data_IF_359983049410
#
_entry.id   IF_359983049410
#
_cell.length_a   1.000
_cell.length_b   1.000
_cell.length_c   1.000
_cell.angle_alpha   90.00
_cell.angle_beta   90.00
_cell.angle_gamma   90.00
#
_symmetry.space_group_name_H-M   'P 1'
#
loop_
_entity.id
_entity.type
_entity.pdbx_description
1 polymer ?
#
# COMPACT_ATOMS: atom_id res chain seq x y z
N UNK A 1 -2.57 -3.53 -27.15
CA UNK A 1 -3.19 -2.06 -27.50
C UNK A 1 -4.19 -2.08 -26.81
N UNK A 2 -4.23 -2.96 -25.40
CA UNK A 2 -5.55 -2.64 -24.34
C UNK A 2 -5.22 -3.01 -22.84
N UNK A 3 -3.41 -2.98 -22.96
CA UNK A 3 -3.29 -2.27 -21.28
C UNK A 3 -2.78 -1.02 -21.05
N UNK A 4 -2.83 0.05 -22.19
CA UNK A 4 -2.53 1.41 -21.71
C UNK A 4 -4.07 1.80 -21.45
N UNK A 5 -5.61 1.09 -22.07
CA UNK A 5 -6.68 1.57 -22.08
C UNK A 5 -6.98 1.65 -20.96
N UNK A 6 -7.00 0.11 -20.06
CA UNK A 6 -7.39 -0.50 -19.48
C UNK A 6 -6.77 0.43 -17.78
N UNK A 7 -5.46 0.92 -18.51
CA UNK A 7 -4.58 1.14 -17.17
C UNK A 7 -5.23 3.23 -17.35
N UNK A 8 -5.50 3.13 -18.16
CA UNK A 8 -5.78 5.31 -18.28
C UNK A 8 -7.42 4.90 -17.44
N UNK A 9 -8.33 4.25 -18.04
CA UNK A 9 -9.76 3.82 -17.36
C UNK A 9 -9.15 3.84 -16.03
N UNK A 10 -8.76 2.80 -15.67
CA UNK A 10 -8.65 2.86 -14.01
C UNK A 10 -8.01 4.02 -13.10
N UNK A 11 -7.50 4.52 -13.65
CA UNK A 11 -6.62 5.28 -13.06
C UNK A 11 -7.81 6.58 -13.18
N UNK A 12 -8.51 6.89 -14.42
CA UNK A 12 -9.27 8.17 -14.08
C UNK A 12 -10.65 7.73 -13.00
N UNK A 13 -10.79 6.39 -13.20
CA UNK A 13 -11.91 5.96 -12.11
C UNK A 13 -11.28 6.30 -10.74
N UNK A 14 -9.89 5.97 -10.68
CA UNK A 14 -9.12 5.84 -9.20
C UNK A 14 -9.41 7.74 -8.09
N UNK A 15 -9.03 8.50 -9.27
CA UNK A 15 -9.18 9.84 -9.95
C UNK A 15 -10.91 10.15 -9.46
N UNK A 16 -12.11 10.06 -9.92
CA UNK A 16 -13.24 10.15 -9.13
C UNK A 16 -13.18 9.88 -8.41
N UNK A 17 -12.80 9.15 -7.70
CA UNK A 17 -13.62 8.02 -5.97
C UNK A 17 -12.17 9.30 -4.96
N UNK A 18 -11.31 9.90 -5.98
CA UNK A 18 -10.57 10.29 -4.43
C UNK A 18 -11.45 11.97 -4.88
N UNK A 19 -11.99 12.31 -5.94
CA UNK A 19 -12.64 13.70 -5.90
C UNK A 19 -14.10 13.75 -4.79
N UNK A 20 -14.16 12.59 -4.45
CA UNK A 20 -15.62 12.92 -3.30
C UNK A 20 -15.08 13.14 -1.70
N UNK A 21 -16.36 14.72 -1.81
CA UNK A 21 -16.39 14.68 -1.05
C UNK A 21 -16.23 14.26 0.83
N UNK A 22 -17.20 12.93 0.73
CA UNK A 22 -17.21 12.01 1.82
C UNK A 22 -15.93 10.95 2.12
N UNK A 23 -15.23 11.37 1.74
CA UNK A 23 -14.09 10.16 1.83
C UNK A 23 -13.94 10.47 3.35
N UNK A 24 -13.82 9.00 4.29
CA UNK A 24 -13.13 9.12 5.75
C UNK A 24 -12.22 8.48 5.76
N UNK A 25 -12.01 7.70 4.94
CA UNK A 25 -10.36 7.62 4.86
C UNK A 25 -9.97 6.96 3.38
N UNK A 26 -8.54 6.59 3.48
CA UNK A 26 -8.12 6.30 2.16
C UNK A 26 -6.70 6.09 1.97
N UNK A 27 -5.79 4.61 1.44
CA UNK A 27 -4.83 4.10 1.43
C UNK A 27 -4.47 4.23 0.12
N UNK A 28 -3.45 4.57 -0.64
CA UNK A 28 -3.08 5.25 -1.77
C UNK A 28 -1.64 4.61 -2.05
N UNK A 29 -1.33 3.25 -2.79
CA UNK A 29 0.27 3.36 -3.17
C UNK A 29 0.29 3.42 -4.60
N UNK A 30 1.53 4.10 -5.20
CA UNK A 30 2.08 4.65 -6.61
C UNK A 30 3.31 4.17 -6.43
N UNK A 31 3.18 3.02 -7.48
CA UNK A 31 4.32 2.18 -8.24
C UNK A 31 5.18 3.65 -9.70
N UNK A 32 6.14 3.70 -9.60
CA UNK A 32 6.39 4.68 -10.36
C UNK A 32 7.73 3.33 -11.77
N UNK A 33 8.01 4.04 -12.43
CA UNK A 33 8.99 3.30 -13.73
C UNK A 33 9.96 3.07 -12.94
N UNK A 34 10.64 3.49 -11.97
CA UNK A 34 12.46 3.09 -11.10
C UNK A 34 11.50 2.46 -9.72
N UNK A 35 10.77 1.94 -10.15
CA UNK A 35 10.44 0.60 -8.47
C UNK A 35 9.65 1.20 -7.27
N UNK A 36 9.85 2.72 -7.77
CA UNK A 36 9.90 3.25 -6.25
C UNK A 36 8.39 3.49 -5.92
N UNK A 37 7.83 2.90 -4.85
CA UNK A 37 6.78 2.98 -4.08
C UNK A 37 6.13 4.11 -3.34
N UNK A 38 4.94 5.18 -3.35
CA UNK A 38 5.08 6.05 -2.82
C UNK A 38 3.61 5.68 -2.07
N UNK A 39 3.58 5.72 -0.80
CA UNK A 39 2.49 5.28 -0.14
C UNK A 39 1.98 6.52 0.48
N UNK A 40 0.41 6.76 0.58
CA UNK A 40 -0.58 7.70 1.08
C UNK A 40 -1.35 7.26 1.95
N UNK A 41 -1.18 7.70 3.09
CA UNK A 41 -2.79 7.07 4.23
C UNK A 41 -3.36 8.26 5.11
N UNK A 42 -4.68 8.64 5.00
CA UNK A 42 -5.13 9.80 5.05
C UNK A 42 -6.85 8.90 6.02
N UNK A 43 -6.59 10.03 7.28
CA UNK A 43 -8.27 9.43 7.81
C UNK A 43 -9.13 10.80 7.99
N UNK A 44 -10.16 10.85 8.34
CA UNK A 44 -11.25 12.13 9.14
C UNK A 44 -11.12 11.75 10.84
N UNK A 45 -11.53 12.52 11.54
CA UNK A 45 -11.79 12.65 12.68
C UNK A 45 -12.95 11.61 13.31
N UNK A 46 -13.27 10.31 12.50
CA UNK A 46 -14.34 9.62 12.93
C UNK A 46 -13.96 8.60 13.90
N UNK A 47 -14.88 8.48 15.22
CA UNK A 47 -15.24 7.59 16.54
C UNK A 47 -15.03 6.21 15.90
N UNK A 48 -15.07 5.74 14.59
CA UNK A 48 -15.03 4.18 13.89
C UNK A 48 -14.23 3.62 14.91
N UNK A 49 -14.11 2.03 15.00
CA UNK A 49 -13.08 1.36 15.08
C UNK A 49 -11.96 1.32 14.43
N UNK A 50 -11.24 2.34 14.60
CA UNK A 50 -9.65 2.36 13.97
C UNK A 50 -9.26 1.18 13.25
N UNK A 51 -9.02 0.07 13.88
CA UNK A 51 -8.16 -0.94 13.78
C UNK A 51 -9.34 -1.94 12.66
N UNK A 52 -10.30 -1.94 13.02
CA UNK A 52 -11.79 -2.66 11.88
C UNK A 52 -11.13 -1.81 10.34
N UNK A 53 -11.42 -0.42 10.65
CA UNK A 53 -10.80 0.06 9.28
C UNK A 53 -9.96 -0.16 8.50
N UNK A 54 -8.36 -0.06 9.39
CA UNK A 54 -7.46 -0.82 8.83
C UNK A 54 -7.11 -1.90 7.89
N UNK A 55 -7.49 -3.10 8.81
CA UNK A 55 -7.86 -4.17 8.97
C UNK A 55 -9.18 -5.03 7.46
N UNK A 56 -10.07 -3.93 7.16
CA UNK A 56 -10.66 -3.96 5.72
C UNK A 56 -9.93 -3.76 4.57
N UNK A 57 -9.22 -2.60 5.20
CA UNK A 57 -8.86 -1.84 3.58
C UNK A 57 -7.31 -2.80 3.71
N UNK A 58 -6.45 -3.77 4.38
CA UNK A 58 -5.87 -4.29 4.00
C UNK A 58 -5.84 -5.73 4.17
N UNK A 59 -7.61 -6.54 4.27
CA UNK A 59 -7.88 -7.55 3.64
C UNK A 59 -8.57 -7.06 2.14
N UNK A 60 -9.01 -5.71 1.88
CA UNK A 60 -9.32 -5.23 0.36
C UNK A 60 -7.90 -5.50 -0.55
N UNK A 61 -6.86 -4.99 -0.02
CA UNK A 61 -6.17 -4.93 -0.89
C UNK A 61 -5.28 -6.77 -1.22
N UNK A 62 -5.43 -7.48 -0.43
CA UNK A 62 -4.75 -8.33 0.38
C UNK A 62 -5.37 -9.46 -1.19
N UNK A 63 -6.72 -9.21 -1.13
CA UNK A 63 -7.76 -10.20 -2.41
C UNK A 63 -7.36 -9.66 -3.15
N UNK A 64 -7.47 -8.22 -4.06
CA UNK A 64 -6.72 -7.13 -4.88
C UNK A 64 -5.47 -8.21 -5.61
N UNK A 65 -4.34 -8.36 -4.59
CA UNK A 65 -3.18 -8.83 -5.44
C UNK A 65 -3.22 -10.04 -5.18
N UNK A 66 -4.05 -11.26 -4.60
CA UNK A 66 -4.26 -12.21 -4.49
C UNK A 66 -4.67 -12.35 -6.03
N UNK A 67 -5.64 -12.29 -6.16
CA UNK A 67 -6.67 -11.98 -7.64
C UNK A 67 -5.45 -11.91 -8.77
N UNK A 68 -4.79 -11.10 -8.86
CA UNK A 68 -3.53 -10.45 -9.93
C UNK A 68 -2.79 -11.18 -9.71
N UNK A 69 -2.23 -11.96 -8.80
CA UNK A 69 -1.05 -12.85 -9.07
C UNK A 69 -1.81 -14.38 -9.15
N UNK A 70 -2.67 -14.83 -8.56
CA UNK A 70 -3.21 -16.12 -9.01
C UNK A 70 -2.97 -17.13 -7.84
N UNK A 71 -2.84 -16.51 -6.92
CA UNK A 71 -2.21 -17.39 -5.58
C UNK A 71 -3.48 -16.85 -3.98
N UNK A 72 -2.89 -17.50 -3.31
CA UNK A 72 -3.89 -18.02 -2.38
C UNK A 72 -4.10 -16.45 -1.56
N UNK A 73 -4.93 -15.73 -0.54
CA UNK A 73 -5.10 -14.77 0.83
C UNK A 73 -3.72 -15.12 1.55
N UNK A 74 -3.33 -16.22 2.12
CA UNK A 74 -2.56 -16.67 3.10
C UNK A 74 -1.59 -16.18 2.51
N UNK A 75 -1.19 -16.92 1.29
CA UNK A 75 0.54 -16.70 0.48
C UNK A 75 1.15 -15.12 0.71
N UNK A 76 0.02 -14.17 -0.04
CA UNK A 76 0.26 -12.78 -0.08
C UNK A 76 0.57 -12.46 1.33
N UNK A 77 -0.34 -12.32 2.09
CA UNK A 77 -0.22 -11.77 3.48
C UNK A 77 1.26 -12.26 4.15
N UNK A 78 1.64 -13.74 4.10
CA UNK A 78 2.88 -13.99 4.57
C UNK A 78 3.99 -13.81 3.98
N UNK A 79 3.67 -13.46 2.67
CA UNK A 79 5.36 -12.62 1.63
C UNK A 79 5.52 -11.28 2.18
N UNK A 80 4.05 -10.72 2.18
CA UNK A 80 4.12 -9.26 2.79
C UNK A 80 4.43 -9.07 3.70
N UNK A 81 4.44 -9.48 4.70
CA UNK A 81 4.59 -10.11 6.01
C UNK A 81 6.73 -10.18 5.65
N UNK A 82 6.98 -10.80 5.16
CA UNK A 82 8.21 -11.41 5.26
C UNK A 82 8.86 -10.73 4.54
N UNK A 83 8.20 -9.51 3.40
CA UNK A 83 9.11 -8.57 2.72
C UNK A 83 8.82 -7.12 3.87
N UNK A 84 8.00 -6.81 4.80
CA UNK A 84 7.78 -5.77 5.59
C UNK A 84 8.53 -6.09 6.60
N UNK A 85 9.47 -7.05 7.04
CA UNK A 85 10.18 -7.11 8.08
C UNK A 85 11.62 -7.20 7.49
N UNK A 86 11.71 -7.44 6.07
CA UNK A 86 13.08 -6.99 5.99
C UNK A 86 13.37 -5.53 5.76
N UNK A 87 12.39 -5.12 5.43
CA UNK A 87 12.71 -3.53 5.01
C UNK A 87 12.85 -2.40 6.78
N UNK A 88 12.54 -2.94 7.23
CA UNK A 88 12.56 -2.31 9.14
C UNK A 88 14.21 -3.08 9.43
N UNK A 89 14.42 -4.39 8.80
CA UNK A 89 15.67 -4.63 9.23
C UNK A 89 16.74 -3.86 8.72
N UNK A 90 16.42 -3.70 7.08
CA UNK A 90 17.53 -2.93 6.13
C UNK A 90 17.61 -1.37 6.93
N UNK A 91 16.26 -0.52 7.09
CA UNK A 91 16.14 0.64 8.00
C UNK A 91 17.47 0.83 9.33
N UNK A 92 17.20 -0.94 10.17
CA UNK A 92 17.66 -0.41 11.62
C UNK A 92 19.60 -0.61 10.81
N UNK A 93 20.02 -1.41 10.07
CA UNK A 93 21.29 -1.39 9.94
C UNK A 93 21.57 -0.10 8.62
N UNK A 94 20.64 0.38 8.73
CA UNK A 94 21.80 2.10 7.94
C UNK A 94 21.62 2.60 8.95
N UNK A 95 20.81 2.57 9.70
CA UNK A 95 21.24 3.72 10.86
C UNK A 95 21.74 3.88 11.54
N UNK A 96 22.30 2.13 12.29
CA UNK A 96 23.90 1.85 13.00
C UNK A 96 24.98 2.00 12.05
N UNK A 97 24.90 2.23 10.77
CA UNK A 97 26.04 2.53 9.98
C UNK A 97 26.29 4.69 10.15
N UNK A 98 25.03 4.85 10.08
CA UNK A 98 25.38 6.27 10.22
C UNK A 98 26.06 6.85 11.53
N UNK A 99 25.70 6.05 12.53
CA UNK A 99 26.45 6.51 13.73
C UNK A 99 28.02 5.85 13.90
N UNK A 100 28.01 5.05 13.15
CA UNK A 100 29.33 4.50 13.05
C UNK A 100 30.36 5.37 12.42
N UNK A 101 30.10 5.91 11.29
CA UNK A 101 30.50 7.19 10.56
C UNK A 101 31.16 8.33 11.39
N UNK A 102 30.30 8.40 12.86
CA UNK A 102 30.28 9.72 12.87
C UNK A 102 31.38 9.76 14.06
N UNK A 103 32.00 8.53 14.94
CA UNK A 103 32.78 8.07 15.72
C UNK A 103 34.45 8.10 15.30
#
# INVERSE_FOLDING_TARGET
>A
MSDASDFEVNRDHARELLAEDDLTALHLGVIRDDDTVDTVVARGDSESDESLQALSLLAAHIRAVATEAGVEYDAVAADAAAIAGQLDDLSVEAMEQTNAEDE
#
